data_IF_117928300224
#
_entry.id   IF_117928300224
#
_cell.length_a   1.000
_cell.length_b   1.000
_cell.length_c   1.000
_cell.angle_alpha   90.00
_cell.angle_beta   90.00
_cell.angle_gamma   90.00
#
_symmetry.space_group_name_H-M   'P 1'
#
loop_
_entity.id
_entity.type
_entity.pdbx_description
1 polymer ?
#
# COMPACT_ATOMS: atom_id res chain seq x y z
N UNK A 1 -1.51 26.48 8.80
CA UNK A 1 -0.71 26.12 10.05
C UNK A 1 1.03 25.95 9.34
N UNK A 2 1.03 25.17 8.13
CA UNK A 2 2.23 24.52 7.85
C UNK A 2 3.02 26.06 7.22
N UNK A 3 2.43 26.93 6.76
CA UNK A 3 3.24 28.26 5.98
C UNK A 3 4.21 29.17 7.17
N UNK A 4 3.00 29.16 8.43
CA UNK A 4 4.50 30.10 9.66
C UNK A 4 5.47 28.96 10.28
N UNK A 5 5.56 27.77 9.87
CA UNK A 5 7.10 27.28 10.29
C UNK A 5 8.15 27.62 9.23
N UNK A 6 7.37 27.29 7.77
CA UNK A 6 8.56 27.32 6.71
C UNK A 6 9.32 28.29 6.39
N UNK A 7 8.53 29.78 6.74
CA UNK A 7 9.19 30.64 6.49
C UNK A 7 10.53 31.38 7.06
N UNK A 8 10.15 30.90 8.59
CA UNK A 8 11.86 31.45 9.12
C UNK A 8 12.83 30.16 8.86
N UNK A 9 12.57 28.78 8.57
CA UNK A 9 14.02 27.92 7.59
C UNK A 9 13.90 29.20 6.49
N UNK A 10 13.53 29.21 5.69
CA UNK A 10 13.46 29.84 4.30
C UNK A 10 14.54 31.21 4.54
N UNK A 11 14.56 31.43 5.70
CA UNK A 11 15.16 32.86 5.75
C UNK A 11 16.55 32.66 6.79
N UNK A 12 16.85 31.48 7.13
CA UNK A 12 17.78 30.72 8.24
C UNK A 12 18.49 30.23 6.81
N UNK A 13 18.74 29.59 5.61
CA UNK A 13 19.29 29.11 4.88
C UNK A 13 19.91 30.28 3.80
N UNK A 14 18.92 31.51 4.04
CA UNK A 14 19.63 32.20 2.86
C UNK A 14 20.61 32.55 3.49
N UNK A 15 21.24 32.85 5.15
CA UNK A 15 22.78 33.71 5.83
C UNK A 15 23.54 32.89 5.66
N UNK A 16 23.93 31.35 5.23
CA UNK A 16 24.80 30.35 4.80
C UNK A 16 25.23 30.90 3.59
N UNK A 17 27.02 31.10 3.19
CA UNK A 17 27.58 31.47 2.18
C UNK A 17 27.22 29.79 1.52
N UNK A 18 27.86 30.83 -0.02
CA UNK A 18 27.56 29.33 -1.41
C UNK A 18 28.79 29.25 -1.37
N UNK A 19 29.31 27.90 -1.49
CA UNK A 19 30.96 27.52 -1.42
C UNK A 19 31.58 27.32 -3.04
N UNK A 20 32.60 27.75 -3.62
CA UNK A 20 33.14 27.58 -4.31
C UNK A 20 33.44 25.99 -5.01
N UNK A 21 33.55 25.61 -6.00
CA UNK A 21 33.97 24.12 -6.20
C UNK A 21 35.26 24.27 -5.58
N UNK A 22 36.45 24.40 -5.70
CA UNK A 22 37.72 24.42 -4.42
C UNK A 22 37.16 24.09 -3.27
N UNK A 23 36.22 25.22 -2.54
CA UNK A 23 36.02 24.82 -1.23
C UNK A 23 35.09 23.58 -0.79
N UNK A 24 34.27 22.92 -1.89
CA UNK A 24 33.03 21.91 -1.74
C UNK A 24 34.15 20.84 -1.68
N UNK A 25 35.39 20.83 -2.37
CA UNK A 25 36.40 19.35 -2.63
C UNK A 25 37.11 19.18 -1.17
N UNK A 26 37.19 20.49 -0.72
CA UNK A 26 37.75 20.57 0.45
C UNK A 26 37.47 20.03 1.67
N UNK A 27 35.96 20.61 1.91
CA UNK A 27 35.00 20.13 2.74
C UNK A 27 34.51 18.89 2.63
N UNK A 28 34.46 18.34 1.42
CA UNK A 28 34.18 17.08 1.24
C UNK A 28 35.52 15.98 1.89
N UNK A 29 36.63 16.01 1.57
CA UNK A 29 37.63 15.70 1.81
C UNK A 29 37.78 15.77 3.49
N UNK A 30 37.29 16.55 3.94
CA UNK A 30 37.78 16.87 5.21
C UNK A 30 36.52 16.46 6.18
N UNK A 31 35.47 16.08 5.54
CA UNK A 31 34.16 15.62 6.00
C UNK A 31 34.40 13.81 5.95
N UNK A 32 35.34 12.71 5.14
CA UNK A 32 35.65 12.11 4.48
C UNK A 32 36.46 11.88 5.87
N UNK A 33 37.42 12.59 6.47
CA UNK A 33 38.17 12.44 7.51
C UNK A 33 37.24 12.35 8.63
N UNK A 34 36.66 12.61 8.85
CA UNK A 34 35.55 12.48 9.94
C UNK A 34 35.00 13.39 11.19
N UNK A 35 35.56 14.84 9.49
CA UNK A 35 35.43 16.40 10.62
C UNK A 35 33.98 16.76 10.55
N UNK A 36 33.02 16.63 11.52
CA UNK A 36 32.04 16.88 11.60
C UNK A 36 31.68 18.06 11.53
N UNK A 37 32.23 19.13 11.55
CA UNK A 37 32.55 21.02 11.01
C UNK A 37 32.38 21.02 9.96
N UNK A 38 32.87 19.94 9.16
CA UNK A 38 33.19 20.35 7.53
C UNK A 38 31.97 19.50 6.72
N UNK A 39 31.19 18.44 7.52
CA UNK A 39 30.07 17.75 7.01
C UNK A 39 28.97 18.84 7.19
N UNK A 40 28.80 19.36 7.89
CA UNK A 40 27.89 20.50 8.69
C UNK A 40 27.72 22.11 7.81
N UNK A 41 29.13 22.48 7.53
CA UNK A 41 29.05 23.61 6.87
C UNK A 41 29.29 23.01 5.13
N UNK A 42 29.08 21.89 4.74
CA UNK A 42 28.89 21.59 3.33
C UNK A 42 27.16 21.41 3.62
N UNK A 43 26.71 20.70 3.94
CA UNK A 43 24.90 20.55 4.36
C UNK A 43 24.39 21.90 4.31
N UNK A 44 24.67 23.05 4.97
CA UNK A 44 24.19 24.37 5.45
C UNK A 44 24.17 24.92 4.29
N UNK A 45 25.45 25.47 3.58
CA UNK A 45 25.74 25.70 2.03
C UNK A 45 24.77 25.18 0.94
N UNK A 46 24.43 23.92 0.71
CA UNK A 46 23.72 23.67 0.15
C UNK A 46 21.97 23.17 0.28
N UNK A 47 21.71 23.70 1.22
CA UNK A 47 20.62 23.62 1.81
C UNK A 47 19.46 24.23 0.66
N UNK A 48 19.96 25.66 0.48
CA UNK A 48 19.03 26.46 -0.74
C UNK A 48 18.91 25.48 -2.19
N UNK A 49 19.78 24.67 -2.18
CA UNK A 49 20.16 23.58 -3.53
C UNK A 49 18.56 22.48 -3.35
N UNK A 50 18.62 21.98 -2.21
CA UNK A 50 17.87 20.90 -1.83
C UNK A 50 16.08 21.53 -1.82
N UNK A 51 16.05 23.20 -1.78
CA UNK A 51 14.74 23.41 -1.49
C UNK A 51 14.34 23.80 -3.25
N UNK A 52 15.77 24.04 -4.29
CA UNK A 52 14.89 24.49 -5.66
C UNK A 52 14.99 23.47 -6.38
N UNK A 53 15.48 21.98 -5.91
CA UNK A 53 14.99 20.84 -5.95
C UNK A 53 13.69 20.13 -5.86
N UNK A 54 13.16 20.27 -4.14
CA UNK A 54 12.11 19.95 -3.59
C UNK A 54 10.63 20.87 -4.17
N UNK A 55 10.72 21.85 -5.00
CA UNK A 55 10.12 23.11 -5.45
C UNK A 55 8.96 22.11 -6.23
N UNK A 56 9.98 21.42 -7.41
CA UNK A 56 9.21 21.21 -8.45
C UNK A 56 8.40 19.81 -8.09
N UNK A 57 8.77 19.11 -6.81
CA UNK A 57 8.23 17.83 -6.67
C UNK A 57 6.47 18.63 -5.81
N UNK A 58 6.09 19.69 -5.17
CA UNK A 58 5.12 20.06 -4.69
C UNK A 58 3.81 19.26 -4.96
N UNK A 59 2.83 19.85 -3.97
CA UNK A 59 1.36 19.27 -4.47
C UNK A 59 1.38 17.67 -4.63
N UNK A 60 2.63 16.89 -4.48
CA UNK A 60 2.57 15.67 -5.02
C UNK A 60 1.90 14.55 -3.65
N UNK A 61 1.05 15.20 -3.13
CA UNK A 61 0.74 14.15 -1.69
C UNK A 61 1.58 14.50 -0.61
N UNK A 62 2.64 14.99 -0.62
CA UNK A 62 3.49 15.38 0.83
C UNK A 62 4.07 17.17 1.12
N UNK A 63 3.71 17.53 2.10
CA UNK A 63 3.91 19.22 2.30
C UNK A 63 5.42 19.40 1.88
N UNK A 64 5.63 20.36 1.77
CA UNK A 64 7.26 20.72 1.25
C UNK A 64 8.22 20.90 2.40
N UNK A 65 7.68 21.14 3.44
CA UNK A 65 8.83 20.97 4.38
C UNK A 65 9.08 19.37 4.34
N UNK A 66 8.22 18.57 4.77
CA UNK A 66 8.54 16.96 4.01
C UNK A 66 9.78 16.63 3.19
N UNK A 67 9.16 17.34 1.98
CA UNK A 67 9.96 16.85 0.79
C UNK A 67 11.05 17.27 1.00
N UNK A 68 11.84 18.99 1.72
CA UNK A 68 12.92 19.29 2.40
C UNK A 68 13.33 18.38 2.44
N UNK A 69 12.78 18.09 3.84
CA UNK A 69 13.44 17.57 5.27
C UNK A 69 14.35 16.00 4.51
N UNK A 70 13.71 15.12 3.45
CA UNK A 70 13.74 14.02 2.98
C UNK A 70 14.82 14.86 1.61
N UNK A 71 14.86 15.80 1.01
CA UNK A 71 15.93 15.74 0.36
C UNK A 71 17.29 16.40 0.89
N UNK A 72 17.01 17.21 2.32
CA UNK A 72 17.97 16.64 3.15
C UNK A 72 19.18 15.52 3.11
N UNK A 73 18.37 14.32 3.63
CA UNK A 73 18.60 13.02 3.57
C UNK A 73 19.55 12.88 2.75
N UNK A 74 19.21 13.07 1.38
CA UNK A 74 19.76 12.81 0.40
C UNK A 74 20.99 13.24 -0.10
N UNK A 75 21.05 14.66 0.15
CA UNK A 75 22.10 16.02 0.08
C UNK A 75 23.28 15.04 1.14
N UNK A 76 23.05 14.67 2.45
CA UNK A 76 23.78 13.88 3.47
C UNK A 76 24.39 13.06 2.90
N UNK A 77 23.64 11.90 2.46
CA UNK A 77 23.76 10.67 1.57
C UNK A 77 24.49 11.06 0.44
N UNK A 78 24.76 11.78 0.13
CA UNK A 78 25.49 12.53 -1.32
C UNK A 78 26.91 12.68 -0.83
N UNK A 79 26.96 13.69 0.18
CA UNK A 79 28.51 14.18 0.85
C UNK A 79 29.13 12.80 1.12
N UNK A 80 28.28 11.95 2.12
CA UNK A 80 29.12 10.54 1.89
C UNK A 80 29.80 9.30 0.84
N UNK A 81 29.01 9.63 -0.61
CA UNK A 81 29.11 8.67 -1.77
C UNK A 81 29.59 9.59 -3.01
N UNK A 82 29.96 10.68 -2.63
CA UNK A 82 30.32 11.34 -3.66
C UNK A 82 32.07 11.43 -4.01
N UNK A 83 32.43 11.45 -4.98
CA UNK A 83 33.67 10.60 -5.97
C UNK A 83 34.31 12.06 -6.25
N UNK A 84 35.45 12.99 -6.21
CA UNK A 84 35.98 13.89 -6.73
C UNK A 84 36.58 13.73 -7.80
N UNK A 85 37.26 12.31 -7.80
CA UNK A 85 38.65 11.80 -8.58
C UNK A 85 37.73 11.63 -9.72
N UNK A 86 36.29 11.69 -10.00
CA UNK A 86 35.35 11.69 -11.22
C UNK A 86 35.22 12.47 -12.17
N UNK A 87 35.75 13.79 -11.94
CA UNK A 87 35.75 15.06 -12.62
C UNK A 87 34.14 15.49 -12.49
N UNK A 88 32.93 15.47 -11.69
CA UNK A 88 32.15 16.00 -12.09
C UNK A 88 31.74 16.90 -10.97
N UNK A 89 30.82 17.70 -11.06
CA UNK A 89 30.45 18.38 -10.20
C UNK A 89 29.89 18.33 -9.14
N UNK A 90 29.94 18.22 -7.68
CA UNK A 90 29.09 17.78 -6.59
C UNK A 90 27.95 18.23 -6.90
N UNK A 91 27.03 19.27 -7.26
CA UNK A 91 25.92 19.62 -7.71
C UNK A 91 24.85 19.20 -8.45
N UNK A 92 26.04 18.15 -9.62
CA UNK A 92 25.21 16.88 -10.67
C UNK A 92 24.86 15.79 -10.01
N UNK A 93 26.12 14.95 -8.79
CA UNK A 93 25.78 14.17 -8.09
C UNK A 93 24.72 14.14 -7.07
N UNK A 94 24.44 15.56 -6.19
CA UNK A 94 23.77 15.70 -5.17
C UNK A 94 22.26 15.59 -5.86
N UNK A 95 21.93 16.75 -6.86
CA UNK A 95 20.40 16.05 -7.68
C UNK A 95 20.24 14.75 -7.47
N UNK A 96 21.02 13.74 -8.17
CA UNK A 96 20.53 12.66 -8.03
C UNK A 96 20.22 11.90 -6.92
N UNK A 97 20.65 12.18 -6.22
CA UNK A 97 20.27 11.33 -4.18
C UNK A 97 19.56 11.87 -4.29
N UNK A 98 19.14 13.74 -4.08
CA UNK A 98 17.97 14.15 -3.72
C UNK A 98 16.93 13.95 -4.43
N UNK A 99 16.68 14.01 -5.49
CA UNK A 99 15.63 13.65 -6.33
C UNK A 99 15.17 11.82 -5.90
N UNK A 100 16.28 11.17 -5.68
CA UNK A 100 15.77 8.96 -5.37
C UNK A 100 15.27 9.77 -4.06
N UNK A 101 15.90 10.30 -3.11
CA UNK A 101 15.47 10.07 -1.84
C UNK A 101 14.02 10.97 -1.80
N UNK A 102 13.50 12.42 -2.21
CA UNK A 102 12.47 12.95 -2.46
C UNK A 102 11.57 11.91 -3.35
N UNK A 103 11.94 10.74 -4.29
CA UNK A 103 10.32 9.94 -4.91
C UNK A 103 10.64 8.85 -4.20
N UNK A 104 11.22 8.23 -3.33
CA UNK A 104 11.31 7.43 -2.75
C UNK A 104 10.36 7.69 -1.48
N UNK A 105 10.51 8.93 -0.77
CA UNK A 105 9.51 9.48 0.27
C UNK A 105 8.06 9.30 0.20
N UNK A 106 7.77 9.77 -1.50
CA UNK A 106 6.83 10.23 -2.57
C UNK A 106 6.02 8.65 -2.47
N UNK A 107 6.76 7.61 -2.81
CA UNK A 107 6.32 6.71 -2.82
C UNK A 107 5.83 5.84 -1.81
N UNK A 108 6.36 6.27 -0.38
CA UNK A 108 6.27 5.48 0.83
C UNK A 108 5.16 6.35 1.46
N UNK A 109 5.21 7.73 1.55
CA UNK A 109 4.59 8.27 2.13
C UNK A 109 2.93 9.45 2.11
N UNK A 110 3.07 9.76 0.21
CA UNK A 110 2.26 10.30 -0.24
C UNK A 110 0.84 9.95 -0.03
N UNK A 111 0.86 8.67 0.30
CA UNK A 111 -0.79 7.50 0.01
C UNK A 111 -1.19 7.56 1.34
N UNK A 112 -2.00 7.20 1.92
CA UNK A 112 -2.61 6.65 3.04
C UNK A 112 -2.46 4.88 2.60
N UNK A 113 -2.87 4.43 1.16
CA UNK A 113 -2.83 3.28 1.15
C UNK A 113 -1.29 3.35 0.57
N UNK A 114 -0.18 2.37 0.96
CA UNK A 114 0.87 2.53 0.37
C UNK A 114 0.79 1.49 -1.13
N UNK A 115 1.80 2.18 -1.96
CA UNK A 115 2.17 1.47 -3.13
C UNK A 115 3.20 1.09 -3.71
N UNK A 116 3.72 -0.04 -3.44
CA UNK A 116 5.27 -0.24 -3.46
C UNK A 116 6.30 0.27 -5.08
N UNK A 117 6.97 1.14 -4.73
CA UNK A 117 7.66 1.51 -6.05
C UNK A 117 7.78 0.45 -7.36
N UNK A 118 8.34 -0.68 -6.67
CA UNK A 118 8.28 -1.67 -7.81
C UNK A 118 7.07 -1.62 -8.79
N UNK A 119 5.80 -1.49 -7.74
CA UNK A 119 4.41 -1.80 -9.15
C UNK A 119 4.27 -0.55 -10.07
N UNK A 120 4.70 0.48 -9.42
CA UNK A 120 5.15 2.06 -9.74
C UNK A 120 5.76 2.08 -11.33
N UNK A 121 7.13 0.86 -10.89
CA UNK A 121 8.16 1.65 -12.02
C UNK A 121 7.73 0.20 -13.09
N UNK A 122 6.79 -0.98 -13.00
CA UNK A 122 6.63 -1.73 -13.71
C UNK A 122 5.54 -1.46 -14.72
N UNK A 123 4.70 -0.20 -14.22
CA UNK A 123 3.96 0.29 -15.24
C UNK A 123 4.69 1.43 -16.28
N UNK A 124 5.55 1.81 -15.38
CA UNK A 124 6.84 2.36 -16.11
C UNK A 124 7.57 2.01 -17.11
N UNK A 125 7.66 0.64 -17.21
CA UNK A 125 8.44 -0.61 -17.94
C UNK A 125 7.48 -0.78 -19.09
N UNK A 126 5.93 -0.81 -18.85
CA UNK A 126 5.21 -1.42 -20.06
C UNK A 126 5.05 -0.17 -20.58
N UNK A 127 4.95 1.08 -20.30
CA UNK A 127 5.42 2.19 -21.39
C UNK A 127 6.29 2.32 -21.86
N UNK A 128 7.42 2.11 -21.44
CA UNK A 128 9.30 1.87 -21.52
C UNK A 128 8.88 1.08 -23.04
N UNK A 129 8.30 -0.26 -23.08
CA UNK A 129 8.47 -0.86 -24.31
C UNK A 129 7.90 -0.39 -25.19
N UNK A 130 6.80 0.54 -24.96
CA UNK A 130 5.75 1.00 -25.99
C UNK A 130 7.18 1.95 -26.69
N UNK A 131 7.56 2.94 -26.04
CA UNK A 131 8.31 3.96 -26.49
C UNK A 131 10.08 3.08 -27.05
N UNK A 132 10.52 2.35 -26.33
CA UNK A 132 11.35 1.60 -27.32
C UNK A 132 11.64 0.89 -28.44
N UNK A 133 9.91 0.54 -28.83
CA UNK A 133 9.05 0.09 -29.92
C UNK A 133 9.09 1.33 -31.43
N UNK A 134 9.06 2.40 -30.61
CA UNK A 134 9.22 3.87 -31.37
C UNK A 134 10.58 4.07 -31.70
N UNK A 135 12.15 3.79 -31.10
CA UNK A 135 13.03 4.00 -30.98
C UNK A 135 14.29 3.28 -31.58
N UNK A 136 13.52 2.48 -32.20
CA UNK A 136 14.50 1.51 -33.02
C UNK A 136 15.34 2.29 -33.86
N UNK A 137 15.48 3.79 -34.34
CA UNK A 137 16.16 4.35 -34.63
C UNK A 137 16.91 5.05 -33.57
N UNK A 138 18.03 4.83 -33.37
CA UNK A 138 19.38 5.36 -33.28
C UNK A 138 19.83 5.72 -31.89
N UNK A 139 20.81 4.81 -31.66
CA UNK A 139 22.05 5.46 -30.41
C UNK A 139 21.97 5.81 -28.88
N UNK A 140 23.04 5.29 -27.70
CA UNK A 140 23.17 5.79 -26.88
C UNK A 140 22.75 6.15 -25.52
N UNK A 141 22.16 5.73 -24.52
CA UNK A 141 21.67 6.72 -23.44
C UNK A 141 22.76 6.66 -22.86
N UNK A 142 23.51 7.88 -22.61
CA UNK A 142 24.19 8.69 -21.08
C UNK A 142 23.15 8.76 -19.83
N UNK A 143 23.74 7.76 -19.16
CA UNK A 143 23.45 8.29 -17.62
C UNK A 143 22.34 9.49 -17.37
N UNK A 144 22.25 10.76 -17.95
CA UNK A 144 21.77 11.79 -17.40
C UNK A 144 20.41 12.19 -18.65
N UNK A 145 20.54 11.23 -20.02
CA UNK A 145 19.47 11.17 -20.73
C UNK A 145 18.42 10.37 -20.15
N UNK A 146 18.54 9.43 -19.61
CA UNK A 146 17.67 8.07 -18.92
C UNK A 146 16.92 8.91 -17.65
N UNK A 147 18.02 9.80 -17.37
CA UNK A 147 17.06 10.55 -16.29
C UNK A 147 16.01 11.49 -16.65
N UNK A 148 16.41 12.54 -17.74
CA UNK A 148 15.22 12.85 -18.03
C UNK A 148 14.09 12.21 -18.48
N UNK A 149 14.21 11.17 -19.23
CA UNK A 149 13.39 10.34 -19.37
C UNK A 149 12.33 9.47 -18.28
N UNK A 150 12.95 9.42 -17.33
CA UNK A 150 12.47 8.97 -16.36
C UNK A 150 11.78 10.07 -15.32
N UNK A 151 11.62 11.14 -15.47
CA UNK A 151 11.24 12.46 -15.31
C UNK A 151 10.09 12.60 -15.79
N UNK A 152 10.27 13.11 -16.72
CA UNK A 152 8.99 13.27 -17.89
C UNK A 152 8.31 11.83 -17.71
N UNK A 153 8.07 10.93 -17.73
CA UNK A 153 7.37 9.42 -17.58
C UNK A 153 6.80 10.02 -15.91
N UNK A 154 7.40 9.99 -15.15
CA UNK A 154 7.29 10.04 -13.76
C UNK A 154 6.13 11.48 -13.32
N UNK A 155 6.13 12.19 -13.97
CA UNK A 155 4.87 13.02 -14.14
C UNK A 155 3.65 12.94 -14.62
N UNK A 156 3.93 11.89 -15.64
CA UNK A 156 2.75 11.54 -16.58
C UNK A 156 1.86 10.55 -15.50
N UNK A 157 2.78 9.42 -14.72
CA UNK A 157 2.15 8.32 -14.32
C UNK A 157 1.60 9.03 -12.68
N UNK A 158 2.09 9.83 -11.98
CA UNK A 158 1.57 10.53 -11.30
C UNK A 158 0.53 11.45 -10.99
N UNK A 159 0.47 11.65 -12.38
CA UNK A 159 -1.29 12.39 -12.68
C UNK A 159 -2.26 11.10 -12.61
N UNK A 160 -1.76 9.89 -13.41
CA UNK A 160 -2.67 9.09 -13.74
C UNK A 160 -2.81 8.08 -12.49
N UNK A 161 -1.77 8.26 -11.98
CA UNK A 161 -2.31 7.66 -10.54
C UNK A 161 -2.99 8.17 -9.21
N UNK A 162 -2.43 9.79 -8.97
CA UNK A 162 -3.65 10.23 -8.52
C UNK A 162 -5.33 10.39 -8.77
N UNK A 163 -5.38 10.19 -10.04
CA UNK A 163 -6.34 10.15 -10.91
C UNK A 163 -7.37 8.92 -10.61
N UNK A 164 -6.40 7.82 -10.16
CA UNK A 164 -7.26 6.45 -10.31
C UNK A 164 -7.77 5.96 -9.11
N UNK A 165 -7.37 6.54 -7.91
CA UNK A 165 -8.15 6.42 -6.57
C UNK A 165 -7.90 7.44 -6.04
N UNK A 166 -8.75 8.05 -5.60
CA UNK A 166 -9.19 8.85 -4.59
C UNK A 166 -9.69 8.00 -3.58
N UNK A 167 -9.20 8.69 -2.27
CA UNK A 167 -9.65 8.04 -0.90
C UNK A 167 -10.46 8.96 -0.41
N UNK A 168 -11.72 9.32 0.41
CA UNK A 168 -12.15 10.16 0.69
C UNK A 168 -12.38 9.65 2.15
N UNK A 169 -12.52 10.88 2.81
CA UNK A 169 -12.77 10.49 4.15
C UNK A 169 -14.55 10.46 4.80
N UNK A 170 -14.42 9.36 5.58
CA UNK A 170 -15.67 9.06 6.13
C UNK A 170 -16.21 10.35 7.19
N UNK A 171 -15.65 11.02 7.55
CA UNK A 171 -15.78 12.31 8.28
C UNK A 171 -16.11 13.50 7.49
N UNK A 172 -15.95 13.19 6.37
CA UNK A 172 -16.13 14.51 5.45
C UNK A 172 -17.59 14.57 5.10
N UNK A 173 -18.25 15.76 5.72
CA UNK A 173 -20.04 16.33 5.74
C UNK A 173 -20.19 16.12 4.24
N UNK A 174 -21.64 15.28 3.87
CA UNK A 174 -21.96 15.11 2.70
C UNK A 174 -22.56 16.36 2.07
N UNK A 175 -22.79 17.34 2.46
CA UNK A 175 -23.42 18.78 2.25
C UNK A 175 -22.55 19.70 2.86
N UNK A 176 -22.24 21.08 2.01
CA UNK A 176 -21.05 21.92 2.18
C UNK A 176 -21.46 22.75 3.68
N UNK A 177 -22.71 22.64 3.73
CA UNK A 177 -23.48 23.53 4.88
C UNK A 177 -24.14 22.82 5.80
N UNK A 178 -23.97 21.57 5.81
CA UNK A 178 -24.37 20.60 6.73
C UNK A 178 -23.27 19.50 7.40
N UNK A 179 -22.58 20.23 8.77
CA UNK A 179 -22.18 19.44 9.72
C UNK A 179 -22.36 18.34 10.38
N UNK A 180 -23.73 18.18 10.28
CA UNK A 180 -24.53 17.22 11.74
C UNK A 180 -24.53 15.93 10.59
N UNK A 181 -24.00 15.56 9.25
CA UNK A 181 -24.05 14.04 8.54
C UNK A 181 -22.92 14.30 7.87
N UNK A 182 -22.04 13.04 8.16
CA UNK A 182 -21.26 12.50 7.64
C UNK A 182 -21.06 11.32 6.88
N UNK A 183 -19.73 10.99 6.60
CA UNK A 183 -19.90 9.94 4.84
C UNK A 183 -19.90 8.33 5.44
N UNK A 184 -19.47 8.58 7.21
CA UNK A 184 -19.91 7.23 7.74
C UNK A 184 -21.31 6.50 7.78
N UNK A 185 -22.27 7.85 8.61
CA UNK A 185 -23.67 7.38 8.58
C UNK A 185 -24.14 7.21 7.88
N UNK A 186 -23.90 6.67 6.84
CA UNK A 186 -24.63 6.01 5.56
C UNK A 186 -24.24 5.08 4.86
N UNK A 187 -23.00 4.69 5.60
CA UNK A 187 -22.47 3.32 5.71
C UNK A 187 -23.75 2.03 6.57
N UNK A 188 -23.85 1.32 5.30
CA UNK A 188 -24.40 0.02 6.60
C UNK A 188 -23.67 -0.58 7.20
N UNK A 189 -24.10 -0.97 8.56
CA UNK A 189 -23.44 -1.99 9.01
C UNK A 189 -23.52 -3.65 8.40
N UNK A 190 -22.36 -4.66 8.10
CA UNK A 190 -22.44 -5.66 7.81
C UNK A 190 -24.00 -6.38 7.94
N UNK A 191 -24.39 -6.92 6.57
CA UNK A 191 -26.20 -7.43 6.24
C UNK A 191 -25.86 -8.59 7.50
N UNK A 192 -25.16 -9.48 7.65
CA UNK A 192 -25.02 -10.66 8.93
C UNK A 192 -25.92 -10.05 9.89
N UNK A 193 -25.96 -9.12 9.93
CA UNK A 193 -26.22 -8.70 11.66
C UNK A 193 -27.68 -8.04 11.83
N UNK A 194 -28.55 -8.11 11.03
CA UNK A 194 -29.72 -7.57 10.73
C UNK A 194 -30.57 -8.57 11.38
N UNK A 195 -31.61 -8.14 12.37
CA UNK A 195 -32.58 -8.91 13.42
C UNK A 195 -34.09 -9.96 12.67
N UNK A 196 -33.84 -9.64 11.18
CA UNK A 196 -34.63 -10.69 10.47
C UNK A 196 -33.96 -11.66 9.81
N UNK A 197 -32.66 -11.50 9.27
CA UNK A 197 -31.37 -12.13 9.06
C UNK A 197 -31.35 -13.12 10.09
N UNK A 198 -30.84 -12.79 11.41
CA UNK A 198 -31.12 -13.70 12.23
C UNK A 198 -32.19 -14.30 12.97
N UNK A 199 -33.57 -14.19 12.43
CA UNK A 199 -34.32 -14.72 12.84
C UNK A 199 -34.76 -15.80 11.85
N UNK A 200 -34.16 -15.24 10.68
CA UNK A 200 -34.30 -16.76 9.29
C UNK A 200 -33.20 -17.59 9.50
N UNK A 201 -32.03 -17.50 9.81
CA UNK A 201 -31.32 -18.07 10.27
C UNK A 201 -31.77 -19.30 11.30
N UNK A 202 -32.35 -18.61 12.45
CA UNK A 202 -32.90 -19.46 13.63
C UNK A 202 -34.26 -20.38 13.20
N UNK A 203 -34.85 -19.72 12.21
CA UNK A 203 -35.89 -20.69 11.41
C UNK A 203 -35.50 -21.94 10.54
N UNK A 204 -34.35 -21.44 10.49
CA UNK A 204 -33.75 -22.92 9.23
C UNK A 204 -33.14 -23.53 9.73
N UNK A 205 -32.33 -23.32 11.38
CA UNK A 205 -31.93 -24.15 11.92
C UNK A 205 -33.06 -24.95 13.06
N UNK A 206 -34.10 -24.26 13.14
CA UNK A 206 -35.02 -25.05 13.61
C UNK A 206 -36.07 -26.25 12.80
N UNK A 207 -36.44 -25.69 11.39
CA UNK A 207 -36.31 -26.45 10.01
C UNK A 207 -35.37 -27.62 9.72
N UNK A 208 -34.39 -27.56 10.04
CA UNK A 208 -33.50 -28.72 9.78
C UNK A 208 -33.15 -29.62 11.05
N UNK A 209 -33.57 -28.76 12.46
CA UNK A 209 -33.71 -29.89 13.39
C UNK A 209 -34.66 -30.98 13.38
N UNK A 210 -36.15 -30.00 13.21
CA UNK A 210 -37.00 -31.13 12.74
C UNK A 210 -37.35 -32.15 12.03
N UNK A 211 -36.37 -31.91 10.73
CA UNK A 211 -36.25 -32.66 9.71
C UNK A 211 -35.42 -33.79 9.96
N UNK A 212 -34.06 -33.65 10.91
CA UNK A 212 -33.76 -34.28 11.13
C UNK A 212 -33.79 -35.27 12.32
N UNK A 213 -34.94 -34.29 12.86
CA UNK A 213 -35.97 -35.54 13.76
C UNK A 213 -36.50 -37.13 13.22
N UNK A 214 -36.97 -36.77 12.28
CA UNK A 214 -37.79 -38.19 11.15
C UNK A 214 -36.33 -38.97 11.47
N UNK A 215 -35.12 -38.55 11.04
CA UNK A 215 -34.06 -39.83 11.13
C UNK A 215 -33.91 -40.73 12.21
N UNK A 216 -33.39 -41.86 11.64
CA UNK A 216 -33.37 -43.19 12.91
C UNK A 216 -32.20 -42.50 13.82
N UNK A 217 -31.98 -42.57 14.82
CA UNK A 217 -31.33 -42.48 15.75
C UNK A 217 -29.53 -42.70 15.06
N UNK A 218 -29.07 -43.39 14.29
CA UNK A 218 -27.74 -43.82 14.06
C UNK A 218 -27.73 -42.99 12.86
N UNK A 219 -28.63 -42.40 12.08
CA UNK A 219 -28.58 -41.81 10.61
C UNK A 219 -28.75 -39.87 11.08
N UNK A 220 -28.89 -40.02 11.84
CA UNK A 220 -29.14 -38.42 12.69
C UNK A 220 -27.61 -38.26 13.10
N UNK A 221 -27.02 -38.90 14.23
CA UNK A 221 -25.88 -38.81 14.76
C UNK A 221 -24.73 -38.78 13.46
N UNK A 222 -24.59 -39.75 12.79
CA UNK A 222 -23.63 -39.23 11.32
C UNK A 222 -23.99 -38.12 10.79
N UNK A 223 -25.15 -37.52 10.47
CA UNK A 223 -25.37 -36.68 9.28
C UNK A 223 -24.72 -35.55 10.60
N UNK A 224 -25.07 -35.62 11.96
CA UNK A 224 -24.72 -34.26 13.17
C UNK A 224 -23.26 -34.00 12.55
N UNK A 225 -22.47 -35.16 12.91
CA UNK A 225 -20.79 -35.40 13.06
C UNK A 225 -20.52 -34.85 11.59
N UNK A 226 -20.75 -35.11 10.63
CA UNK A 226 -20.53 -35.03 9.12
C UNK A 226 -20.63 -33.27 9.10
N UNK A 227 -21.82 -32.75 9.27
CA UNK A 227 -21.87 -31.66 9.25
C UNK A 227 -21.64 -30.34 10.11
N UNK A 228 -21.48 -31.08 11.46
CA UNK A 228 -20.96 -30.21 12.27
C UNK A 228 -22.31 -29.68 13.15
N UNK A 229 -23.35 -30.17 12.81
CA UNK A 229 -24.83 -29.72 13.40
C UNK A 229 -24.81 -30.22 15.35
N UNK A 230 -25.32 -29.51 15.82
CA UNK A 230 -25.64 -30.24 17.57
C UNK A 230 -24.64 -30.06 18.19
N UNK A 231 -23.97 -28.64 18.20
CA UNK A 231 -22.57 -28.84 18.74
C UNK A 231 -21.05 -30.07 18.52
N UNK A 232 -21.51 -30.45 17.39
CA UNK A 232 -20.62 -31.21 16.91
C UNK A 232 -19.26 -30.23 16.06
N UNK A 233 -18.02 -30.76 16.20
CA UNK A 233 -17.40 -30.35 14.90
C UNK A 233 -17.61 -31.29 14.05
N UNK A 234 -17.29 -30.55 12.85
CA UNK A 234 -17.49 -31.39 11.06
C UNK A 234 -16.44 -32.58 11.25
N UNK A 235 -16.66 -33.19 10.82
CA UNK A 235 -15.40 -34.66 11.23
C UNK A 235 -15.50 -35.22 9.41
N UNK A 236 -14.72 -35.88 9.20
CA UNK A 236 -14.45 -36.74 8.07
C UNK A 236 -15.12 -38.00 8.22
N UNK A 237 -15.69 -38.50 6.87
CA UNK A 237 -15.96 -39.86 7.00
C UNK A 237 -15.31 -40.85 7.74
N UNK A 238 -13.92 -40.55 7.90
CA UNK A 238 -12.99 -42.11 8.24
C UNK A 238 -13.09 -41.96 9.58
N UNK A 239 -13.08 -40.44 10.61
CA UNK A 239 -13.52 -40.06 11.95
C UNK A 239 -14.69 -40.72 12.37
N UNK A 240 -15.72 -40.51 11.43
CA UNK A 240 -16.87 -40.77 11.78
C UNK A 240 -16.79 -42.43 11.77
N UNK A 241 -16.46 -43.02 10.53
CA UNK A 241 -16.30 -44.70 10.69
C UNK A 241 -15.93 -45.31 12.17
N UNK A 242 -14.47 -44.47 12.18
CA UNK A 242 -13.70 -45.10 13.27
C UNK A 242 -14.27 -45.16 14.61
N UNK A 243 -15.45 -43.80 14.60
CA UNK A 243 -16.42 -43.81 16.11
C UNK A 243 -17.54 -44.93 16.39
N UNK A 244 -18.10 -45.65 14.95
CA UNK A 244 -18.84 -46.24 14.95
C UNK A 244 -18.75 -47.45 14.38
N UNK A 245 -17.13 -47.94 14.32
CA UNK A 245 -17.18 -49.38 14.12
C UNK A 245 -16.86 -50.07 12.72
N UNK A 246 -17.18 -48.99 12.02
CA UNK A 246 -17.94 -49.14 10.72
C UNK A 246 -16.74 -48.50 9.46
N UNK A 247 -16.92 -49.13 8.42
CA UNK A 247 -15.92 -48.64 7.19
C UNK A 247 -16.58 -47.30 6.90
N UNK A 248 -15.48 -46.59 6.12
CA UNK A 248 -15.57 -45.30 5.68
C UNK A 248 -16.77 -45.35 4.45
N UNK A 249 -16.65 -46.58 3.51
CA UNK A 249 -18.00 -46.78 2.55
C UNK A 249 -18.92 -46.90 2.86
N UNK A 250 -19.26 -47.41 4.56
CA UNK A 250 -20.56 -47.66 5.31
C UNK A 250 -21.40 -46.28 5.71
N UNK A 251 -20.39 -45.49 6.42
CA UNK A 251 -20.90 -44.13 6.62
C UNK A 251 -21.36 -43.50 5.40
N UNK A 252 -20.71 -43.65 4.34
CA UNK A 252 -20.87 -42.64 3.11
C UNK A 252 -22.58 -43.34 2.88
N UNK A 253 -22.53 -44.50 2.16
CA UNK A 253 -23.96 -45.38 2.15
C UNK A 253 -25.22 -44.52 3.34
N UNK A 254 -24.54 -44.58 4.68
CA UNK A 254 -25.76 -44.17 5.71
C UNK A 254 -26.32 -42.82 5.62
N UNK A 255 -25.29 -42.25 5.20
CA UNK A 255 -25.41 -40.32 4.85
C UNK A 255 -26.34 -40.29 3.75
N UNK A 256 -25.75 -41.04 2.58
CA UNK A 256 -26.81 -40.57 1.36
C UNK A 256 -28.32 -41.34 1.89
N UNK A 257 -28.58 -42.18 2.39
CA UNK A 257 -29.78 -42.76 2.70
C UNK A 257 -30.52 -41.83 3.23
N UNK A 258 -29.74 -40.98 4.35
CA UNK A 258 -30.58 -40.28 5.14
C UNK A 258 -30.65 -39.31 4.35
N UNK A 259 -29.86 -38.58 3.76
CA UNK A 259 -30.26 -37.46 2.62
C UNK A 259 -31.24 -37.42 2.17
N UNK A 260 -31.69 -38.53 1.18
CA UNK A 260 -32.55 -39.67 0.32
C UNK A 260 -33.59 -39.24 1.43
N UNK A 261 -34.02 -39.80 2.48
CA UNK A 261 -34.54 -40.07 3.56
C UNK A 261 -35.46 -38.01 3.52
N UNK A 262 -34.70 -37.66 4.10
CA UNK A 262 -35.14 -36.22 4.25
C UNK A 262 -35.49 -35.40 2.91
N UNK A 263 -34.89 -35.59 1.93
CA UNK A 263 -35.89 -34.96 0.52
C UNK A 263 -37.48 -35.44 0.58
N UNK A 264 -37.40 -37.12 0.45
CA UNK A 264 -38.59 -37.76 0.35
C UNK A 264 -39.56 -37.03 1.65
N UNK A 265 -39.13 -36.60 2.82
CA UNK A 265 -39.78 -36.32 3.81
C UNK A 265 -40.37 -34.76 4.17
N UNK A 266 -39.18 -34.07 3.15
CA UNK A 266 -39.63 -32.57 2.66
C UNK A 266 -41.08 -32.59 1.30
N UNK A 267 -40.56 -33.21 0.76
CA UNK A 267 -41.71 -33.60 -0.55
C UNK A 267 -43.09 -33.50 -0.19
N UNK A 268 -43.44 -34.43 1.20
CA UNK A 268 -44.25 -35.01 1.02
C UNK A 268 -45.42 -33.59 2.21
N UNK A 269 -44.25 -32.86 2.41
CA UNK A 269 -45.02 -31.66 3.39
C UNK A 269 -45.54 -30.36 2.64
N UNK A 270 -45.36 -30.15 0.95
CA UNK A 270 -45.99 -29.16 -0.01
C UNK A 270 -46.58 -29.87 -0.93
#
# INVERSE_FOLDING_TARGET
>A
METTTLTPYLRDIRQYPILSHDDEVFLIQQSRKGSHNAAEQLVTSNLRFVVSIAKRYQHLGLPLADLINEGNIGLMNAIGQFDETRGVKFSSYASWLIKRQIFQALADKSKIVRIPIKRILSLLKQHRKLHELSNELGQHDTDTETLRHIELHLETIKRKLNASYPYLSLDAPLVADDDTNSFIDFISEDEERRPDRVVLQKMDQDLAYRALSGLNGREREIVEMYYGLNEHEPQTLKEIGEKFGITRERVRQIKENAINKLRQSLHVHN
#
